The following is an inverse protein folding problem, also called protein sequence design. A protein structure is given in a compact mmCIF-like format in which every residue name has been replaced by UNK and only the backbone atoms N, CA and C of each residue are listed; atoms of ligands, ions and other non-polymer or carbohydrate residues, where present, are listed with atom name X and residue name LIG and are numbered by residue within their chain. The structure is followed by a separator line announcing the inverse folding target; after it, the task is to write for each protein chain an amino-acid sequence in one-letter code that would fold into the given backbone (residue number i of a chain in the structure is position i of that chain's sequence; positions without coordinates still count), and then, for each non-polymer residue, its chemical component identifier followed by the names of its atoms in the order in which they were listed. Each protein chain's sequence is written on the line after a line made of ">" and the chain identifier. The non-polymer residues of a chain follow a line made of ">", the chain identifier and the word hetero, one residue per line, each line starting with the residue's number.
data_IF_134093039108
#
_entry.id   IF_134093039108
#
_cell.length_a   1.000
_cell.length_b   1.000
_cell.length_c   1.000
_cell.angle_alpha   90.00
_cell.angle_beta   90.00
_cell.angle_gamma   90.00
#
_symmetry.space_group_name_H-M   'P 1'
#
loop_
_entity.id
_entity.type
_entity.pdbx_description
1 polymer ?
#
# COMPACT_ATOMS: atom_id res chain seq x y z
N UNK A 1 -37.24 17.27 17.94
CA UNK A 1 -36.70 18.20 16.77
C UNK A 1 -36.59 17.24 15.79
N UNK A 2 -37.18 17.55 14.14
CA UNK A 2 -36.75 16.64 12.93
C UNK A 2 -35.80 16.47 12.67
N UNK A 3 -35.35 15.33 12.88
CA UNK A 3 -33.79 14.97 12.06
C UNK A 3 -33.59 15.24 10.88
N UNK A 4 -32.85 16.55 10.54
CA UNK A 4 -32.72 16.57 9.04
C UNK A 4 -31.88 15.47 8.30
N UNK A 5 -32.05 14.61 7.36
CA UNK A 5 -31.33 13.42 6.77
C UNK A 5 -30.50 14.34 6.00
N UNK A 6 -30.01 15.60 5.42
CA UNK A 6 -28.77 16.48 4.75
C UNK A 6 -29.28 17.67 5.25
N UNK A 7 -27.70 18.51 5.20
CA UNK A 7 -27.70 19.70 5.31
C UNK A 7 -27.25 20.76 3.45
N UNK A 8 -27.56 21.41 3.80
CA UNK A 8 -27.44 22.21 2.17
C UNK A 8 -26.22 23.91 2.09
N UNK A 9 -26.16 24.23 1.61
CA UNK A 9 -24.82 25.10 1.54
C UNK A 9 -26.50 26.47 2.24
N UNK A 10 -27.25 26.41 2.23
CA UNK A 10 -28.17 27.77 3.02
C UNK A 10 -28.06 27.68 4.31
N UNK A 11 -28.26 26.16 5.04
CA UNK A 11 -27.97 25.52 6.63
C UNK A 11 -26.28 26.11 7.10
N UNK A 12 -25.81 25.81 5.98
CA UNK A 12 -24.17 26.57 6.52
C UNK A 12 -24.14 27.73 6.36
N UNK A 13 -25.05 28.92 5.54
CA UNK A 13 -24.68 29.95 5.41
C UNK A 13 -25.76 30.58 6.44
N UNK A 14 -26.78 30.33 6.97
CA UNK A 14 -27.48 30.80 8.03
C UNK A 14 -26.71 30.59 9.40
N UNK A 15 -26.05 29.35 9.37
CA UNK A 15 -24.94 29.27 10.75
C UNK A 15 -24.01 30.18 10.70
N UNK A 16 -23.70 30.19 9.32
CA UNK A 16 -22.46 30.78 9.56
C UNK A 16 -22.26 32.37 9.27
N UNK A 17 -23.50 32.83 8.93
CA UNK A 17 -23.29 34.11 8.59
C UNK A 17 -22.73 34.61 7.43
N UNK A 18 -22.34 33.67 6.56
CA UNK A 18 -21.20 33.63 5.30
C UNK A 18 -22.10 33.89 3.77
N UNK A 19 -21.25 34.43 3.05
CA UNK A 19 -21.41 34.08 1.58
C UNK A 19 -22.21 32.82 1.19
N UNK A 20 -22.81 32.93 0.16
CA UNK A 20 -22.58 31.10 -0.60
C UNK A 20 -21.54 30.90 -1.29
N UNK A 21 -20.92 32.05 -2.01
CA UNK A 21 -19.76 32.27 -2.79
C UNK A 21 -18.65 31.82 -1.80
N UNK A 22 -18.72 32.40 -0.78
CA UNK A 22 -17.43 31.93 0.54
C UNK A 22 -17.83 30.20 0.90
N UNK A 23 -18.72 29.90 1.37
CA UNK A 23 -19.09 28.51 1.52
C UNK A 23 -18.56 27.24 0.56
N UNK A 24 -18.98 27.91 -0.85
CA UNK A 24 -18.75 27.33 -1.82
C UNK A 24 -16.98 27.23 -2.13
N UNK A 25 -16.17 28.07 -1.85
CA UNK A 25 -14.87 28.45 -2.03
C UNK A 25 -14.48 27.30 -0.81
N UNK A 26 -14.86 27.31 0.22
CA UNK A 26 -14.70 26.26 1.30
C UNK A 26 -14.78 24.89 0.88
N UNK A 27 -15.55 24.37 0.02
CA UNK A 27 -16.10 23.41 -0.03
C UNK A 27 -14.96 22.61 -1.51
N UNK A 28 -14.87 23.40 -2.31
CA UNK A 28 -13.60 23.47 -3.45
C UNK A 28 -12.09 23.08 -2.73
N UNK A 29 -11.73 23.72 -1.79
CA UNK A 29 -11.00 23.91 -1.20
C UNK A 29 -10.79 22.52 -0.36
N UNK A 30 -11.90 22.33 0.52
CA UNK A 30 -11.35 21.13 1.25
C UNK A 30 -11.49 19.51 0.12
N UNK A 31 -11.91 19.98 -0.87
CA UNK A 31 -11.95 18.64 -1.92
C UNK A 31 -10.26 18.58 -2.30
N UNK A 32 -9.95 20.00 -2.98
CA UNK A 32 -8.73 20.07 -3.49
C UNK A 32 -7.75 19.36 -2.02
N UNK A 33 -7.31 19.74 -0.70
CA UNK A 33 -6.47 19.77 -0.22
C UNK A 33 -6.90 18.32 0.95
N UNK A 34 -7.82 18.07 0.76
CA UNK A 34 -8.36 16.65 1.73
C UNK A 34 -8.88 15.66 0.78
N UNK A 35 -8.87 15.79 -0.30
CA UNK A 35 -9.66 14.52 -1.02
C UNK A 35 -11.14 14.44 -0.65
N UNK A 36 -11.45 15.17 0.14
CA UNK A 36 -12.50 14.80 0.35
C UNK A 36 -13.68 15.00 -0.72
N UNK A 37 -14.62 13.95 -0.83
CA UNK A 37 -15.59 14.04 -2.05
C UNK A 37 -17.07 14.50 -1.17
N UNK A 38 -17.42 15.42 -1.53
CA UNK A 38 -19.23 16.09 -1.03
C UNK A 38 -20.01 14.76 -1.90
N UNK A 39 -21.39 14.34 -0.89
CA UNK A 39 -22.20 13.64 -1.53
C UNK A 39 -22.79 14.91 -2.48
N UNK A 40 -23.77 14.95 -3.56
CA UNK A 40 -23.85 15.19 -4.72
C UNK A 40 -25.09 14.85 -5.78
N UNK A 41 -26.30 15.24 -5.75
CA UNK A 41 -27.23 14.98 -6.58
C UNK A 41 -27.30 15.69 -8.11
N UNK A 42 -28.21 15.33 -9.09
CA UNK A 42 -28.46 16.32 -10.05
C UNK A 42 -29.61 16.05 -10.28
N UNK A 43 -29.99 17.67 -9.68
CA UNK A 43 -31.49 18.18 -9.97
C UNK A 43 -32.05 18.78 -11.42
N UNK A 44 -32.56 18.17 -11.91
CA UNK A 44 -33.06 19.12 -12.77
C UNK A 44 -33.93 20.56 -12.49
N UNK A 45 -33.19 21.68 -12.76
CA UNK A 45 -33.52 22.89 -12.60
C UNK A 45 -34.52 23.79 -13.38
N UNK A 46 -34.35 23.04 -14.67
CA UNK A 46 -34.97 23.75 -15.84
C UNK A 46 -35.00 22.65 -16.81
N UNK A 47 -36.15 23.27 -18.20
CA UNK A 47 -36.11 22.03 -19.29
C UNK A 47 -34.75 22.02 -19.74
N UNK A 48 -34.15 22.84 -19.84
CA UNK A 48 -32.81 22.26 -20.33
C UNK A 48 -31.66 22.42 -19.25
N UNK A 49 -31.66 22.60 -18.09
CA UNK A 49 -30.52 22.85 -17.18
C UNK A 49 -30.62 21.50 -15.96
N UNK A 50 -29.92 21.27 -15.63
CA UNK A 50 -29.38 20.15 -14.34
C UNK A 50 -28.20 20.94 -14.01
N UNK A 51 -28.34 21.22 -12.44
CA UNK A 51 -27.50 21.36 -11.40
C UNK A 51 -27.30 20.65 -10.46
N UNK A 52 -25.62 20.36 -9.94
CA UNK A 52 -25.28 19.93 -8.80
C UNK A 52 -25.87 20.67 -7.81
N UNK A 53 -26.55 19.38 -6.53
CA UNK A 53 -26.97 20.18 -5.81
C UNK A 53 -26.34 19.22 -4.49
N UNK A 54 -25.57 19.51 -3.64
CA UNK A 54 -24.90 19.03 -2.72
C UNK A 54 -25.27 18.84 -1.69
N UNK A 55 -25.42 17.52 -1.12
CA UNK A 55 -25.43 17.09 0.33
C UNK A 55 -24.98 16.85 1.66
N UNK A 56 -24.47 17.69 2.53
CA UNK A 56 -23.92 17.16 3.49
C UNK A 56 -24.73 16.75 4.60
N UNK A 57 -23.49 16.24 5.17
CA UNK A 57 -23.75 14.69 6.66
C UNK A 57 -23.52 15.86 7.77
N UNK A 58 -24.77 15.95 8.82
CA UNK A 58 -24.44 16.34 9.88
C UNK A 58 -22.74 16.48 10.33
N UNK A 59 -21.94 15.83 10.53
CA UNK A 59 -20.96 15.81 10.73
C UNK A 59 -20.08 16.83 9.53
N UNK A 60 -20.41 17.24 8.78
CA UNK A 60 -19.46 17.61 7.06
C UNK A 60 -20.36 19.02 7.87
N UNK A 61 -21.71 19.56 8.09
CA UNK A 61 -22.29 20.43 8.61
C UNK A 61 -21.41 21.11 9.83
N UNK A 62 -21.40 20.30 10.85
CA UNK A 62 -20.35 20.83 11.78
C UNK A 62 -19.17 20.86 11.62
N UNK A 63 -18.28 20.46 10.86
CA UNK A 63 -17.34 20.41 10.49
C UNK A 63 -16.67 21.87 9.69
N UNK A 64 -18.55 22.29 9.18
CA UNK A 64 -17.84 24.10 8.05
C UNK A 64 -18.39 25.19 8.99
N UNK A 65 -18.71 24.35 10.18
CA UNK A 65 -19.50 25.37 11.82
C UNK A 65 -17.65 26.17 11.64
N UNK A 66 -17.08 24.66 12.63
CA UNK A 66 -15.95 25.06 12.75
C UNK A 66 -14.67 25.60 11.89
N UNK A 67 -14.80 25.28 10.82
CA UNK A 67 -14.04 25.78 9.89
C UNK A 67 -14.28 27.33 9.60
N UNK A 68 -15.56 27.69 9.45
CA UNK A 68 -15.61 28.78 9.51
C UNK A 68 -15.02 29.98 10.85
N UNK A 69 -15.10 29.13 11.91
CA UNK A 69 -14.71 29.92 13.49
C UNK A 69 -13.30 30.16 12.92
N UNK A 70 -12.56 28.90 12.83
CA UNK A 70 -10.97 28.88 12.40
C UNK A 70 -10.76 29.82 11.18
N UNK A 71 -11.34 30.03 10.44
CA UNK A 71 -10.63 31.00 9.18
C UNK A 71 -10.76 32.20 9.74
N UNK A 72 -11.57 32.64 10.71
CA UNK A 72 -11.95 34.02 11.27
C UNK A 72 -10.60 34.14 12.67
N UNK A 73 -10.48 33.34 13.02
CA UNK A 73 -9.06 33.26 14.25
C UNK A 73 -7.67 33.39 13.07
N UNK A 74 -7.38 32.51 12.47
CA UNK A 74 -6.30 31.97 11.65
C UNK A 74 -6.42 32.98 10.54
N UNK A 75 -7.29 33.85 9.95
CA UNK A 75 -7.09 34.36 8.32
C UNK A 75 -6.50 33.29 7.34
N UNK A 76 -6.39 32.27 7.55
CA UNK A 76 -6.03 31.37 6.61
C UNK A 76 -6.74 29.96 6.07
N UNK A 77 -7.33 30.00 4.97
CA UNK A 77 -8.11 29.16 4.63
C UNK A 77 -7.45 27.88 4.29
N UNK A 78 -6.42 27.52 4.07
CA UNK A 78 -5.90 26.20 3.60
C UNK A 78 -5.61 25.53 4.99
N UNK A 79 -5.03 26.50 5.73
CA UNK A 79 -4.53 25.75 7.31
C UNK A 79 -5.92 25.44 8.01
N UNK A 80 -6.51 25.88 7.97
CA UNK A 80 -7.64 25.50 8.41
C UNK A 80 -8.85 24.23 7.79
N UNK A 81 -8.64 24.42 6.75
CA UNK A 81 -9.04 23.24 6.45
C UNK A 81 -7.80 21.92 6.29
N UNK A 82 -6.81 22.12 6.36
CA UNK A 82 -6.27 20.79 6.28
C UNK A 82 -6.56 20.25 8.36
N UNK A 83 -6.30 21.35 8.94
CA UNK A 83 -6.63 21.16 10.37
C UNK A 83 -7.49 20.24 10.67
N UNK A 84 -8.96 20.34 9.95
CA UNK A 84 -10.26 20.04 9.99
C UNK A 84 -10.16 18.87 9.46
N UNK A 85 -10.29 18.71 8.19
CA UNK A 85 -10.55 17.71 6.93
C UNK A 85 -8.79 16.72 7.04
N UNK A 86 -8.13 16.96 7.11
CA UNK A 86 -6.59 16.60 6.98
C UNK A 86 -5.95 17.41 5.58
N UNK A 87 -4.68 16.61 5.47
CA UNK A 87 -3.70 16.80 4.57
C UNK A 87 -4.12 15.66 3.70
N UNK A 88 -4.39 15.63 2.31
CA UNK A 88 -4.61 14.10 1.40
C UNK A 88 -3.09 13.49 0.82
N UNK A 89 -2.13 15.00 0.86
CA UNK A 89 -0.44 14.48 0.91
C UNK A 89 0.01 14.00 2.07
N UNK A 90 -0.12 14.77 2.90
CA UNK A 90 0.58 13.82 3.80
C UNK A 90 0.14 12.07 4.24
N UNK A 91 -1.18 12.32 4.41
CA UNK A 91 -1.94 10.73 4.32
C UNK A 91 -1.23 10.06 3.52
N UNK A 92 -0.80 10.04 2.00
CA UNK A 92 -0.22 9.69 1.04
C UNK A 92 0.88 9.65 1.15
N UNK A 93 1.73 10.01 1.61
CA UNK A 93 3.42 10.07 2.23
C UNK A 93 3.15 9.42 3.67
N UNK A 94 2.70 9.35 4.64
CA UNK A 94 2.20 8.58 5.72
C UNK A 94 2.29 6.89 4.66
N UNK A 95 1.58 6.78 4.17
CA UNK A 95 1.21 5.88 3.49
C UNK A 95 2.67 5.05 2.65
N UNK A 96 2.76 5.71 2.03
CA UNK A 96 4.12 5.16 1.30
C UNK A 96 5.16 5.14 2.00
N UNK A 97 5.57 5.58 3.29
CA UNK A 97 6.60 5.49 4.18
C UNK A 97 6.41 4.15 4.74
N UNK A 98 5.07 3.51 5.09
CA UNK A 98 4.82 2.05 5.52
C UNK A 98 5.03 1.34 4.55
N UNK A 99 4.82 1.80 3.08
CA UNK A 99 4.19 0.50 2.44
C UNK A 99 5.84 0.28 1.78
N UNK A 100 7.34 1.03 1.64
CA UNK A 100 8.42 1.03 1.86
C UNK A 100 9.17 0.60 2.70
N UNK A 101 8.39 0.78 4.21
CA UNK A 101 9.25 -0.26 4.84
C UNK A 101 9.03 -1.50 4.95
N UNK A 102 7.55 -2.08 4.72
CA UNK A 102 6.91 -3.19 5.03
C UNK A 102 7.55 -3.63 3.60
N UNK A 103 8.02 -3.24 2.26
CA UNK A 103 8.88 -3.56 0.72
C UNK A 103 10.00 -3.89 1.57
N UNK A 104 10.75 -3.53 2.54
CA UNK A 104 12.15 -3.26 2.82
C UNK A 104 12.45 -4.79 3.93
N UNK A 105 11.14 -5.10 4.32
CA UNK A 105 11.26 -6.17 5.50
C UNK A 105 10.69 -7.38 4.62
N UNK A 106 9.83 -7.41 3.45
CA UNK A 106 9.86 -8.45 2.87
C UNK A 106 11.07 -9.24 1.29
N UNK A 107 11.42 -7.62 1.30
CA UNK A 107 12.83 -7.83 0.36
C UNK A 107 13.96 -8.79 1.18
N UNK A 108 14.05 -8.28 2.61
CA UNK A 108 15.12 -9.11 3.27
C UNK A 108 14.88 -10.27 3.49
N UNK A 109 13.56 -10.69 3.75
CA UNK A 109 13.23 -12.10 4.62
C UNK A 109 13.68 -13.07 2.69
N UNK A 110 13.56 -12.20 1.68
CA UNK A 110 13.76 -12.98 0.42
C UNK A 110 14.78 -13.31 0.03
N UNK A 111 15.73 -12.38 0.01
CA UNK A 111 17.15 -12.30 -0.12
C UNK A 111 17.74 -13.60 0.72
N UNK A 112 17.47 -13.57 2.09
CA UNK A 112 17.69 -14.59 3.31
C UNK A 112 17.28 -16.01 2.94
N UNK A 113 16.38 -16.06 2.23
CA UNK A 113 15.84 -17.51 2.21
C UNK A 113 15.89 -17.70 0.18
N UNK A 114 16.67 -16.56 -0.43
CA UNK A 114 17.42 -16.95 -1.72
C UNK A 114 19.33 -17.86 -1.42
N UNK A 115 19.53 -17.09 -0.32
CA UNK A 115 20.60 -17.12 -0.09
C UNK A 115 20.81 -18.49 0.74
N UNK A 116 19.60 -18.64 1.46
CA UNK A 116 20.24 -20.55 1.78
C UNK A 116 19.83 -21.56 0.83
N UNK A 117 18.47 -21.04 0.05
CA UNK A 117 18.53 -22.38 -0.92
C UNK A 117 19.65 -22.12 -2.10
N UNK A 118 20.63 -20.87 -2.23
CA UNK A 118 21.65 -21.20 -2.83
C UNK A 118 23.16 -21.66 -2.24
N UNK A 119 23.13 -21.61 -0.93
CA UNK A 119 24.07 -22.64 -0.19
C UNK A 119 23.34 -23.88 -0.23
N UNK A 120 22.29 -24.57 -0.20
CA UNK A 120 21.60 -25.42 -0.32
C UNK A 120 22.23 -26.24 -1.67
N UNK A 121 22.04 -25.66 -2.45
CA UNK A 121 22.29 -26.36 -4.28
C UNK A 121 23.58 -26.28 -4.50
N UNK A 122 24.86 -25.40 -3.73
CA UNK A 122 26.06 -25.52 -3.81
C UNK A 122 26.23 -26.87 -3.14
N UNK A 123 25.63 -26.99 -2.11
CA UNK A 123 26.06 -28.34 -1.20
C UNK A 123 25.47 -29.56 -2.11
N UNK A 124 24.27 -29.42 -2.86
CA UNK A 124 24.54 -30.85 -3.52
C UNK A 124 24.75 -30.59 -4.43
N UNK A 125 25.24 -29.91 -5.43
CA UNK A 125 26.30 -29.91 -6.65
C UNK A 125 27.59 -30.44 -6.15
N UNK A 126 28.11 -30.22 -5.17
CA UNK A 126 28.93 -31.12 -4.52
C UNK A 126 29.11 -32.16 -4.15
N UNK A 127 27.75 -33.02 -3.68
CA UNK A 127 27.60 -33.86 -3.25
C UNK A 127 27.72 -34.95 -4.23
N UNK A 128 26.57 -34.12 -5.63
CA UNK A 128 26.59 -34.88 -7.31
C UNK A 128 27.84 -34.77 -7.77
N UNK A 129 28.60 -33.95 -7.96
CA UNK A 129 30.23 -34.26 -8.34
C UNK A 129 30.92 -35.50 -7.73
N UNK A 130 31.08 -35.20 -6.00
CA UNK A 130 31.28 -36.57 -5.41
C UNK A 130 31.21 -38.09 -5.75
N UNK A 131 30.15 -37.95 -6.23
CA UNK A 131 29.49 -39.34 -6.25
C UNK A 131 29.23 -39.90 -8.04
N UNK A 132 29.50 -38.49 -8.71
CA UNK A 132 29.84 -38.84 -10.18
C UNK A 132 31.79 -39.30 -10.12
N UNK A 133 32.43 -38.64 -9.50
CA UNK A 133 33.74 -39.29 -9.34
C UNK A 133 33.80 -40.26 -8.99
N UNK A 134 33.08 -40.83 -8.10
CA UNK A 134 33.34 -42.26 -7.33
C UNK A 134 32.51 -43.39 -8.16
N UNK A 135 31.75 -42.95 -8.91
CA UNK A 135 31.24 -43.97 -9.75
C UNK A 135 32.49 -44.06 -11.01
N UNK A 136 32.89 -43.28 -11.66
CA UNK A 136 33.96 -43.17 -12.70
C UNK A 136 34.45 -44.30 -12.07
N UNK A 137 35.21 -43.83 -11.12
CA UNK A 137 36.65 -44.74 -10.28
C UNK A 137 36.15 -46.51 -10.24
N UNK A 138 34.85 -46.48 -9.65
CA UNK A 138 33.86 -47.99 -9.52
C UNK A 138 34.13 -48.68 -10.77
N UNK A 139 33.96 -47.71 -12.22
CA UNK A 139 33.74 -48.37 -13.14
C UNK A 139 35.37 -48.49 -13.89
N UNK A 140 35.76 -47.24 -13.57
CA UNK A 140 37.58 -47.93 -13.94
C UNK A 140 38.04 -48.94 -13.42
N UNK A 141 37.55 -49.45 -11.74
CA UNK A 141 38.09 -50.98 -11.29
C UNK A 141 37.39 -52.08 -11.30
N UNK A 142 36.34 -52.01 -11.84
CA UNK A 142 35.62 -52.80 -12.88
C UNK A 142 36.15 -53.38 -13.69
N UNK A 143 36.14 -52.09 -14.50
CA UNK A 143 36.69 -52.21 -16.27
C UNK A 143 38.19 -52.85 -16.30
N UNK A 144 39.59 -52.74 -14.94
CA UNK A 144 40.14 -53.39 -14.90
C UNK A 144 40.33 -54.37 -14.02
N UNK A 145 39.33 -55.63 -14.11
CA UNK A 145 39.03 -56.83 -13.59
C UNK A 145 39.15 -56.67 -12.09
N UNK A 146 38.10 -57.68 -11.02
CA UNK A 146 37.73 -58.25 -10.60
C UNK A 146 38.56 -59.59 -10.12
N UNK A 147 39.69 -59.41 -9.82
CA UNK A 147 40.35 -60.93 -9.76
C UNK A 147 40.25 -61.37 -8.20
N UNK A 148 39.84 -62.29 -7.82
CA UNK A 148 39.70 -62.63 -6.52
C UNK A 148 40.42 -63.82 -6.09
N UNK A 149 41.32 -64.23 -6.93
CA UNK A 149 42.14 -65.56 -6.60
C UNK A 149 43.53 -65.26 -7.10
N UNK A 150 44.08 -64.90 -6.33
CA UNK A 150 45.76 -65.17 -6.46
C UNK A 150 45.85 -66.48 -6.00
N UNK A 151 46.34 -67.27 -7.15
CA UNK A 151 46.31 -69.09 -6.46
C UNK A 151 47.49 -69.00 -6.18
N UNK A 152 47.75 -69.36 -4.88
CA UNK A 152 49.37 -69.66 -4.07
C UNK A 152 49.43 -70.97 -4.94
N UNK A 153 51.21 -70.27 -5.27
CA UNK A 153 51.64 -71.22 -6.24
C UNK A 153 51.93 -72.61 -4.63
N UNK A 154 51.60 -73.79 -5.95
CA UNK A 154 52.24 -74.55 -4.72
C UNK A 154 53.85 -75.18 -5.59
N UNK A 155 54.67 -75.41 -4.78
CA UNK A 155 55.82 -75.37 -5.46
C UNK A 155 55.83 -76.81 -5.53
N UNK A 156 56.38 -77.14 -6.83
CA UNK A 156 56.64 -78.74 -6.88
C UNK A 156 57.87 -78.98 -6.17
N UNK A 157 57.82 -80.24 -5.31
CA UNK A 157 58.53 -81.27 -5.32
C UNK A 157 57.95 -82.79 -5.61
#
# INVERSE_FOLDING_TARGET
>A
MAYKEYYEYKDIMEATGKSFSSVKKWRITVERLSGHEFKKIRMRVSRRRVQDVYQFTEDEFDKFIRLSERINETKNMAQSVVEIWGDLKAREERQLKQDVADIKVTLNKLVKAHNFKNATLTAFENRVQKLEERLTELEESQSKGWSPFKKKDKGKY
#
